data_IF_827872046517
#
_entry.id   IF_827872046517
#
_cell.length_a   1.000
_cell.length_b   1.000
_cell.length_c   1.000
_cell.angle_alpha   90.00
_cell.angle_beta   90.00
_cell.angle_gamma   90.00
#
_symmetry.space_group_name_H-M   'P 1'
#
loop_
_entity.id
_entity.type
_entity.pdbx_description
1 polymer ?
#
# COMPACT_ATOMS: atom_id res chain seq x y z
N UNK A 1 41.35 -10.72 -61.79
CA UNK A 1 39.84 -9.92 -61.30
C UNK A 1 39.18 -10.98 -59.93
N UNK A 2 39.77 -10.33 -58.78
CA UNK A 2 39.32 -10.93 -57.57
C UNK A 2 38.24 -10.45 -56.71
N UNK A 3 37.31 -11.31 -56.96
CA UNK A 3 35.67 -10.65 -56.56
C UNK A 3 35.93 -11.05 -54.97
N UNK A 4 36.00 -10.14 -54.24
CA UNK A 4 36.24 -10.49 -52.90
C UNK A 4 34.47 -10.37 -52.46
N UNK A 5 34.21 -11.68 -51.85
CA UNK A 5 33.03 -11.80 -50.87
C UNK A 5 32.74 -11.44 -49.58
N UNK A 6 32.36 -9.98 -49.52
CA UNK A 6 32.32 -9.47 -48.50
C UNK A 6 31.27 -10.48 -47.49
N UNK A 7 32.14 -10.92 -46.46
CA UNK A 7 31.23 -12.23 -45.02
C UNK A 7 30.32 -10.90 -44.56
N UNK A 8 28.68 -11.09 -45.14
CA UNK A 8 27.65 -10.74 -44.33
C UNK A 8 27.29 -11.59 -43.08
N UNK A 9 28.24 -11.55 -42.83
CA UNK A 9 28.01 -11.91 -41.08
C UNK A 9 26.76 -11.32 -40.06
N UNK A 10 25.53 -11.25 -40.68
CA UNK A 10 24.96 -10.16 -39.81
C UNK A 10 24.78 -10.68 -38.50
N UNK A 11 25.27 -9.85 -37.47
CA UNK A 11 25.33 -10.62 -36.09
C UNK A 11 23.66 -9.81 -35.38
N UNK A 12 22.50 -11.16 -36.27
CA UNK A 12 21.26 -11.11 -35.60
C UNK A 12 21.07 -10.96 -34.13
N UNK A 13 22.05 -11.96 -33.82
CA UNK A 13 22.06 -12.32 -32.31
C UNK A 13 22.32 -11.07 -31.71
N UNK A 14 23.28 -10.37 -31.86
CA UNK A 14 22.89 -8.57 -31.26
C UNK A 14 21.73 -7.94 -30.94
N UNK A 15 21.03 -7.82 -32.24
CA UNK A 15 19.96 -7.17 -32.55
C UNK A 15 18.63 -8.02 -31.71
N UNK A 16 18.70 -8.77 -31.15
CA UNK A 16 17.56 -9.82 -30.47
C UNK A 16 18.36 -9.08 -28.82
N UNK A 17 18.19 -7.84 -28.75
CA UNK A 17 18.19 -7.35 -27.48
C UNK A 17 16.74 -7.51 -26.78
N UNK A 18 16.63 -8.70 -25.61
CA UNK A 18 15.66 -8.63 -24.86
C UNK A 18 15.47 -7.59 -23.89
N UNK A 19 14.84 -6.68 -24.58
CA UNK A 19 14.26 -5.68 -23.19
C UNK A 19 13.87 -6.70 -21.94
N UNK A 20 14.78 -6.67 -20.68
CA UNK A 20 14.29 -6.89 -19.71
C UNK A 20 13.60 -6.10 -19.29
N UNK A 21 11.99 -6.81 -19.47
CA UNK A 21 11.41 -6.08 -18.79
C UNK A 21 11.32 -6.31 -17.38
N UNK A 22 11.16 -5.47 -16.51
CA UNK A 22 11.61 -5.02 -14.95
C UNK A 22 10.59 -6.31 -14.34
N UNK A 23 9.40 -6.62 -15.12
CA UNK A 23 9.12 -7.60 -14.49
C UNK A 23 8.55 -9.63 -15.29
N UNK A 24 9.77 -9.25 -15.69
CA UNK A 24 10.19 -10.90 -15.97
C UNK A 24 10.23 -11.38 -14.39
N UNK A 25 9.52 -12.70 -14.70
CA UNK A 25 9.42 -13.39 -13.17
C UNK A 25 10.50 -14.06 -13.24
N UNK A 26 11.16 -14.19 -14.21
CA UNK A 26 13.23 -15.65 -14.37
C UNK A 26 13.54 -13.91 -13.53
N UNK A 27 13.93 -13.15 -13.90
CA UNK A 27 14.63 -11.84 -12.96
C UNK A 27 14.29 -11.77 -11.65
N UNK A 28 13.08 -11.85 -11.24
CA UNK A 28 12.29 -11.54 -10.29
C UNK A 28 13.11 -12.68 -8.94
N UNK A 29 13.05 -14.00 -9.75
CA UNK A 29 13.29 -14.85 -8.85
C UNK A 29 14.60 -15.01 -8.63
N UNK A 30 15.48 -14.32 -9.35
CA UNK A 30 17.02 -14.33 -9.28
C UNK A 30 17.60 -13.95 -7.48
N UNK A 31 16.74 -12.98 -7.00
CA UNK A 31 16.85 -12.40 -5.80
C UNK A 31 15.65 -12.24 -4.56
N UNK A 32 15.76 -12.41 -3.78
CA UNK A 32 14.77 -11.95 -3.18
C UNK A 32 14.18 -10.24 -3.26
N UNK A 33 15.38 -9.61 -3.08
CA UNK A 33 15.29 -8.45 -3.15
C UNK A 33 14.52 -7.60 -4.31
N UNK A 34 14.44 -8.44 -5.48
CA UNK A 34 13.45 -8.02 -6.63
C UNK A 34 12.38 -7.56 -6.48
N UNK A 35 11.40 -8.58 -5.77
CA UNK A 35 9.91 -8.88 -5.04
C UNK A 35 9.95 -7.94 -3.84
N UNK A 36 10.96 -7.62 -3.34
CA UNK A 36 11.41 -6.83 -2.23
C UNK A 36 11.07 -5.08 -2.15
N UNK A 37 11.50 -4.76 -3.80
CA UNK A 37 11.28 -4.21 -4.38
C UNK A 37 9.58 -3.10 -4.52
N UNK A 38 9.12 -3.80 -4.99
CA UNK A 38 7.84 -3.86 -4.93
C UNK A 38 7.32 -3.56 -3.59
N UNK A 39 7.55 -3.89 -2.78
CA UNK A 39 7.18 -3.82 -1.13
C UNK A 39 7.56 -2.57 -1.06
N UNK A 40 8.64 -1.99 -1.24
CA UNK A 40 9.35 -0.75 -0.94
C UNK A 40 8.56 0.51 -1.79
N UNK A 41 7.88 -0.16 -3.00
CA UNK A 41 7.66 0.89 -3.50
C UNK A 41 6.00 1.23 -2.75
N UNK A 42 5.81 -0.09 -3.07
CA UNK A 42 4.21 0.19 -1.79
C UNK A 42 4.09 0.87 -0.54
N UNK A 43 5.35 0.51 0.13
CA UNK A 43 5.79 1.47 1.47
C UNK A 43 6.46 2.91 1.10
N UNK A 44 6.56 3.28 -0.03
CA UNK A 44 6.98 4.66 -0.03
C UNK A 44 5.62 5.46 -0.62
N UNK A 45 4.20 5.06 -1.37
CA UNK A 45 3.31 5.54 -1.56
C UNK A 45 2.54 6.18 0.25
N UNK A 46 3.20 5.99 1.43
CA UNK A 46 2.47 6.55 2.91
C UNK A 46 3.18 7.42 2.49
N UNK A 47 2.73 8.45 3.43
CA UNK A 47 3.17 9.78 3.74
C UNK A 47 3.85 9.64 4.98
N UNK A 48 5.37 9.71 4.67
CA UNK A 48 6.38 9.66 5.53
C UNK A 48 6.55 10.83 6.44
N UNK A 49 6.27 12.16 6.31
CA UNK A 49 6.53 13.31 7.49
C UNK A 49 4.66 13.51 8.10
N UNK A 50 5.03 13.26 8.91
CA UNK A 50 3.64 12.68 9.76
C UNK A 50 3.39 14.47 10.49
N UNK A 51 2.24 14.63 9.75
CA UNK A 51 2.03 16.45 9.83
C UNK A 51 2.21 16.64 8.86
N UNK A 52 3.35 17.05 7.92
CA UNK A 52 3.53 17.53 6.86
C UNK A 52 2.89 18.14 5.77
N UNK A 53 2.60 18.76 5.53
CA UNK A 53 1.82 19.00 4.17
C UNK A 53 2.27 19.55 2.91
N UNK A 54 2.84 20.80 2.87
CA UNK A 54 4.37 21.63 2.01
C UNK A 54 4.82 22.13 2.39
N UNK A 55 6.01 22.02 2.30
CA UNK A 55 7.45 22.94 2.38
C UNK A 55 7.69 23.31 3.99
N UNK A 56 6.98 22.54 4.48
CA UNK A 56 7.15 22.59 5.91
C UNK A 56 6.15 23.35 6.88
N UNK A 57 4.83 23.82 5.99
CA UNK A 57 3.46 23.98 6.21
C UNK A 57 3.36 22.56 6.71
N UNK A 58 3.08 22.22 8.50
CA UNK A 58 2.09 21.22 9.36
C UNK A 58 0.68 21.38 8.82
N UNK A 59 -0.27 20.57 9.01
CA UNK A 59 -1.32 20.15 8.88
C UNK A 59 -1.97 20.99 9.50
N UNK A 60 -2.19 20.92 10.97
CA UNK A 60 -2.60 21.59 11.61
C UNK A 60 -3.04 23.16 10.99
N UNK A 61 -1.71 23.84 10.45
CA UNK A 61 -2.01 25.10 9.87
C UNK A 61 -2.81 25.37 9.35
N UNK A 62 -3.68 24.34 8.85
CA UNK A 62 -5.31 24.03 7.89
C UNK A 62 -6.06 24.56 8.80
N UNK A 63 -5.87 24.27 10.30
CA UNK A 63 -7.06 24.86 11.30
C UNK A 63 -7.19 25.91 12.12
N UNK A 64 -7.52 26.02 13.03
CA UNK A 64 -7.72 27.00 14.37
C UNK A 64 -6.38 26.99 15.12
N UNK A 65 -5.85 25.94 15.10
CA UNK A 65 -5.12 25.50 15.94
C UNK A 65 -3.50 25.83 15.91
N UNK A 66 -3.33 26.52 14.75
CA UNK A 66 -2.03 27.03 14.44
C UNK A 66 -1.98 27.76 12.85
N UNK A 67 -0.93 28.61 12.68
CA UNK A 67 -0.68 29.49 11.28
C UNK A 67 0.58 28.96 11.19
N UNK A 68 0.46 29.32 9.58
CA UNK A 68 2.07 28.83 9.10
C UNK A 68 2.97 30.35 8.58
N UNK A 69 3.57 30.57 9.44
CA UNK A 69 4.24 32.16 9.07
C UNK A 69 4.25 32.65 7.94
N UNK A 70 5.12 31.31 6.84
CA UNK A 70 5.50 32.39 5.70
C UNK A 70 4.47 32.10 4.78
N UNK A 71 4.23 33.35 4.09
CA UNK A 71 3.06 33.56 2.71
C UNK A 71 3.79 32.71 1.71
N UNK A 72 2.13 32.50 0.26
CA UNK A 72 2.39 32.01 -0.69
C UNK A 72 2.58 30.35 -0.37
N UNK A 73 2.53 29.50 0.70
CA UNK A 73 2.58 28.20 0.66
C UNK A 73 0.87 27.58 0.30
N UNK A 74 1.23 26.27 0.00
CA UNK A 74 -0.15 25.51 -0.34
C UNK A 74 -1.16 25.72 0.86
N UNK A 75 -0.74 25.58 2.22
CA UNK A 75 -1.59 25.68 3.33
C UNK A 75 -2.56 26.56 3.60
N UNK A 76 -2.64 27.95 2.99
CA UNK A 76 -3.38 28.72 2.76
C UNK A 76 -4.68 28.62 2.31
N UNK A 77 -4.62 27.75 0.93
CA UNK A 77 -5.96 27.69 0.25
C UNK A 77 -6.93 26.65 1.13
N UNK A 78 -6.71 26.40 2.61
CA UNK A 78 -7.76 25.52 3.15
C UNK A 78 -8.83 26.72 4.03
N UNK A 79 -7.94 28.13 4.22
CA UNK A 79 -8.66 29.49 4.87
C UNK A 79 -8.60 30.46 3.89
N UNK A 80 -8.37 30.46 2.57
CA UNK A 80 -8.53 31.64 1.98
C UNK A 80 -9.41 31.62 0.79
N UNK A 81 -10.25 30.29 0.90
CA UNK A 81 -11.63 29.88 -0.04
C UNK A 81 -11.01 29.72 -1.76
N UNK A 82 -9.29 29.61 -1.90
CA UNK A 82 -9.30 29.18 -2.79
C UNK A 82 -9.57 27.21 -2.72
N UNK A 83 -10.17 26.75 -2.04
CA UNK A 83 -10.81 25.32 -2.19
C UNK A 83 -11.73 25.26 -2.72
N UNK A 84 -11.67 24.44 -3.70
CA UNK A 84 -13.41 24.11 -4.26
C UNK A 84 -13.09 22.76 -5.31
N UNK A 85 -13.76 22.50 -5.51
CA UNK A 85 -14.34 21.11 -6.50
C UNK A 85 -13.98 21.08 -7.56
N UNK A 86 -13.53 22.46 -8.33
CA UNK A 86 -12.10 22.42 -9.65
C UNK A 86 -10.96 22.83 -9.07
N UNK A 87 -10.74 23.60 -8.10
CA UNK A 87 -9.37 23.55 -7.61
C UNK A 87 -9.24 22.72 -5.86
N UNK A 88 -9.04 21.26 -6.17
CA UNK A 88 -8.84 20.39 -4.77
C UNK A 88 -7.26 20.45 -4.36
N UNK A 89 -7.00 20.62 -3.36
CA UNK A 89 -5.78 20.34 -2.64
C UNK A 89 -6.04 19.12 -1.16
N UNK A 90 -4.38 18.83 -1.40
CA UNK A 90 -4.15 17.63 -0.83
C UNK A 90 -4.96 16.03 -1.09
N UNK A 91 -4.87 16.44 -2.92
CA UNK A 91 -5.49 14.86 -3.42
C UNK A 91 -4.29 13.74 -2.92
N UNK A 92 -5.21 13.04 -2.54
CA UNK A 92 -4.31 11.53 -2.71
C UNK A 92 -4.57 10.40 -3.87
N UNK A 93 -5.50 10.91 -4.71
CA UNK A 93 -6.21 9.94 -5.13
C UNK A 93 -5.25 9.19 -6.26
N UNK A 94 -4.63 9.87 -7.20
CA UNK A 94 -3.45 9.43 -7.43
C UNK A 94 -2.43 7.90 -7.25
N UNK A 95 -2.01 8.96 -6.15
CA UNK A 95 -1.20 7.81 -4.98
C UNK A 95 -1.71 6.98 -4.62
N UNK A 96 -2.43 6.80 -3.68
CA UNK A 96 -3.73 5.55 -3.37
C UNK A 96 -3.48 4.79 -4.43
N UNK A 97 -4.43 5.02 -5.48
CA UNK A 97 -4.89 4.53 -6.90
C UNK A 97 -3.23 3.42 -7.07
N UNK A 98 -2.21 4.22 -7.84
CA UNK A 98 -1.02 3.94 -7.80
C UNK A 98 -0.73 2.40 -7.10
N UNK A 99 -0.71 2.75 -5.17
CA UNK A 99 -0.44 1.95 -4.36
C UNK A 99 -1.31 0.97 -4.45
N UNK A 100 -2.73 0.92 -4.73
CA UNK A 100 -3.56 -0.52 -4.79
C UNK A 100 -2.86 -1.19 -5.98
N UNK A 101 -3.01 -0.33 -6.84
CA UNK A 101 -2.28 -1.30 -7.98
C UNK A 101 -1.23 -1.97 -8.00
N UNK A 102 -0.34 -1.39 -7.28
CA UNK A 102 1.09 -2.08 -7.04
C UNK A 102 0.93 -3.20 -5.79
N UNK A 103 0.22 -3.34 -4.77
CA UNK A 103 -0.45 -4.08 -3.98
C UNK A 103 -1.32 -5.12 -4.73
N UNK A 104 -2.35 -5.17 -5.63
CA UNK A 104 -2.48 -6.23 -7.04
C UNK A 104 -1.69 -7.25 -7.59
N UNK A 105 -0.73 -6.02 -7.43
CA UNK A 105 0.37 -6.88 -8.99
C UNK A 105 0.66 -8.05 -8.24
N UNK A 106 1.36 -7.04 -6.57
CA UNK A 106 2.09 -8.41 -5.80
C UNK A 106 1.10 -9.36 -5.20
N UNK A 107 0.13 -9.57 -5.10
CA UNK A 107 -0.86 -9.95 -4.53
C UNK A 107 -1.53 -10.60 -5.16
N UNK A 108 -1.32 -11.00 -6.92
CA UNK A 108 -2.44 -11.73 -8.02
C UNK A 108 -1.04 -12.52 -8.97
N UNK A 109 0.19 -11.36 -8.83
CA UNK A 109 1.48 -11.72 -9.83
C UNK A 109 2.75 -12.75 -9.36
N UNK A 110 3.02 -11.88 -8.00
CA UNK A 110 4.14 -12.41 -7.15
C UNK A 110 4.11 -13.55 -6.57
N UNK A 111 3.06 -14.01 -6.06
CA UNK A 111 3.09 -15.22 -5.35
C UNK A 111 2.90 -16.57 -5.93
N UNK A 112 3.85 -17.35 -5.35
CA UNK A 112 3.80 -18.85 -5.40
C UNK A 112 4.99 -19.25 -6.20
N UNK A 113 6.07 -17.45 -6.54
CA UNK A 113 7.22 -17.91 -7.38
C UNK A 113 8.12 -18.44 -6.59
N UNK A 114 9.02 -19.58 -7.16
CA UNK A 114 10.21 -20.75 -7.32
C UNK A 114 11.56 -19.66 -6.80
N UNK A 115 12.09 -19.86 -5.63
CA UNK A 115 13.47 -19.43 -5.40
C UNK A 115 13.95 -20.23 -5.04
N UNK A 116 13.93 -21.88 -6.07
CA UNK A 116 14.94 -23.17 -5.76
C UNK A 116 16.30 -22.92 -5.93
N UNK A 117 16.75 -21.48 -6.76
CA UNK A 117 17.97 -21.62 -6.91
C UNK A 117 19.42 -20.71 -5.97
N UNK A 118 18.03 -20.09 -5.03
CA UNK A 118 18.45 -19.98 -3.87
C UNK A 118 18.84 -20.37 -2.96
N UNK A 119 18.52 -21.71 -2.66
CA UNK A 119 17.79 -22.64 -1.75
C UNK A 119 19.24 -22.50 -0.89
N UNK A 120 20.27 -22.53 -0.99
CA UNK A 120 21.69 -22.85 -0.37
C UNK A 120 22.23 -21.57 -0.10
N UNK A 121 21.43 -20.35 -0.01
CA UNK A 121 21.89 -19.22 0.56
C UNK A 121 21.75 -19.64 2.19
N UNK A 122 22.71 -18.34 3.31
CA UNK A 122 22.51 -19.07 4.03
C UNK A 122 21.17 -18.46 5.29
N UNK A 123 20.57 -17.56 4.39
CA UNK A 123 19.39 -16.85 4.98
C UNK A 123 18.05 -16.97 4.39
N UNK A 124 18.42 -18.28 3.29
CA UNK A 124 16.85 -18.38 2.85
C UNK A 124 16.21 -18.78 3.02
N UNK A 125 15.96 -19.18 4.21
CA UNK A 125 14.63 -19.72 5.08
C UNK A 125 14.09 -18.10 5.43
N UNK A 126 15.12 -17.66 6.39
CA UNK A 126 14.12 -16.22 6.66
C UNK A 126 13.79 -15.13 5.49
N UNK A 127 14.03 -15.04 4.36
CA UNK A 127 13.93 -14.62 3.40
C UNK A 127 12.49 -15.00 2.78
N UNK A 128 12.31 -16.52 2.39
CA UNK A 128 11.22 -17.13 2.43
C UNK A 128 10.07 -16.94 3.15
N UNK A 129 10.52 -16.88 4.22
CA UNK A 129 9.49 -16.43 5.69
C UNK A 129 8.42 -15.25 4.93
N UNK A 130 9.58 -13.86 5.09
CA UNK A 130 9.42 -12.84 4.26
C UNK A 130 8.63 -12.35 3.29
N UNK A 131 8.61 -13.49 2.45
CA UNK A 131 7.99 -13.21 0.78
C UNK A 131 7.10 -13.74 0.87
N UNK A 132 6.60 -14.92 1.54
CA UNK A 132 5.46 -15.61 1.96
C UNK A 132 4.19 -14.28 2.89
N UNK A 133 5.07 -13.31 3.75
CA UNK A 133 4.05 -12.10 4.14
C UNK A 133 3.92 -11.95 3.48
N UNK A 134 4.69 -10.92 1.79
CA UNK A 134 4.42 -10.21 1.22
C UNK A 134 2.93 -10.04 0.75
N UNK A 135 2.01 -11.04 0.51
CA UNK A 135 1.28 -10.90 0.31
C UNK A 135 0.08 -10.46 1.47
N UNK A 136 0.31 -10.54 2.65
CA UNK A 136 -0.07 -10.29 3.57
C UNK A 136 -0.33 -8.79 4.17
N UNK A 137 0.61 -8.22 4.13
CA UNK A 137 1.32 -6.92 3.59
C UNK A 137 0.93 -6.19 2.93
N UNK A 138 0.77 -6.69 1.09
CA UNK A 138 0.50 -5.77 0.34
C UNK A 138 -1.32 -5.87 0.48
N UNK A 139 -2.27 -7.13 1.31
CA UNK A 139 -3.68 -6.85 1.64
C UNK A 139 -3.75 -5.73 2.05
N UNK A 140 -2.86 -5.78 3.19
CA UNK A 140 -3.11 -4.63 4.65
C UNK A 140 -2.93 -3.18 3.69
N UNK A 141 -1.60 -3.12 3.14
CA UNK A 141 -1.36 -1.95 2.37
C UNK A 141 -2.37 -1.26 1.59
N UNK A 142 -2.81 -2.18 0.95
CA UNK A 142 -4.39 -2.17 0.25
C UNK A 142 -5.62 -1.36 0.96
N UNK A 143 -5.84 -2.07 2.39
CA UNK A 143 -7.00 -1.84 2.84
C UNK A 143 -6.76 -0.46 3.40
N UNK A 144 -4.96 0.25 3.87
CA UNK A 144 -4.96 1.35 4.35
C UNK A 144 -5.06 2.67 3.22
N UNK A 145 -4.50 2.13 1.91
CA UNK A 145 -5.05 3.39 0.67
C UNK A 145 -6.38 3.31 0.37
N UNK A 146 -7.45 2.16 0.63
CA UNK A 146 -8.56 2.53 0.78
C UNK A 146 -9.18 3.28 2.00
N UNK A 147 -8.89 3.03 3.14
CA UNK A 147 -8.81 3.91 4.03
C UNK A 147 -8.38 5.27 3.82
N UNK A 148 -7.37 5.93 3.46
CA UNK A 148 -7.38 7.40 2.96
C UNK A 148 -8.34 7.49 2.36
N UNK A 149 -8.56 6.74 0.82
CA UNK A 149 -9.46 7.51 0.12
C UNK A 149 -11.14 7.45 0.52
N UNK A 150 -11.34 6.60 1.23
CA UNK A 150 -12.92 6.64 1.90
C UNK A 150 -13.24 8.11 2.85
N UNK A 151 -12.07 7.96 3.18
CA UNK A 151 -11.94 8.94 4.65
C UNK A 151 -12.20 10.59 4.13
N UNK A 152 -11.63 10.53 2.68
CA UNK A 152 -11.29 11.74 1.90
C UNK A 152 -12.34 12.03 0.90
N UNK A 153 -12.99 11.21 0.34
CA UNK A 153 -13.82 11.21 -1.26
C UNK A 153 -14.96 10.37 -0.74
N UNK A 154 -15.43 9.61 0.25
CA UNK A 154 -16.48 8.76 0.70
C UNK A 154 -16.67 7.63 -0.59
N UNK A 155 -17.48 7.71 -1.06
CA UNK A 155 -17.63 6.61 -2.56
C UNK A 155 -16.87 6.77 -3.28
N UNK A 156 -16.04 5.82 -3.41
CA UNK A 156 -14.84 5.21 -4.21
C UNK A 156 -14.75 4.02 -5.06
N UNK A 157 -14.22 3.86 -6.62
CA UNK A 157 -14.07 2.53 -7.38
C UNK A 157 -13.38 1.58 -6.12
N UNK A 158 -14.07 0.52 -5.73
CA UNK A 158 -12.77 -0.50 -5.65
C UNK A 158 -12.69 -1.44 -6.39
N UNK A 159 -11.01 -1.35 -6.24
CA UNK A 159 -10.25 -2.52 -7.37
C UNK A 159 -9.48 -3.06 -6.83
N UNK A 160 -9.95 -4.04 -6.63
CA UNK A 160 -9.27 -5.70 -5.63
C UNK A 160 -8.52 -6.89 -6.90
N UNK A 161 -8.53 -6.23 -8.07
CA UNK A 161 -7.65 -7.04 -8.87
C UNK A 161 -6.88 -6.38 -9.85
N UNK A 162 -5.94 -7.05 -10.52
CA UNK A 162 -5.35 -6.25 -11.92
C UNK A 162 -6.24 -5.44 -13.08
N UNK A 163 -6.44 -4.37 -13.05
CA UNK A 163 -7.24 -4.08 -14.58
C UNK A 163 -6.80 -3.33 -15.69
N UNK A 164 -7.05 -3.62 -16.76
CA UNK A 164 -7.12 -2.95 -17.90
C UNK A 164 -7.00 -1.60 -18.24
N UNK A 165 -6.73 -0.95 -19.13
CA UNK A 165 -6.89 0.46 -19.77
C UNK A 165 -8.45 0.62 -19.96
N UNK A 166 -8.69 -0.77 -20.66
CA UNK A 166 -10.17 -0.30 -20.92
C UNK A 166 -11.22 -0.33 -19.63
N UNK A 167 -10.96 -1.03 -18.49
CA UNK A 167 -11.75 -1.56 -17.69
C UNK A 167 -11.59 -0.58 -16.57
N UNK A 168 -10.78 0.56 -16.59
CA UNK A 168 -10.63 1.66 -15.61
C UNK A 168 -11.84 2.61 -15.43
N UNK A 169 -12.11 2.74 -16.94
CA UNK A 169 -13.37 4.18 -17.05
C UNK A 169 -14.83 3.46 -16.83
N UNK A 170 -14.99 2.06 -16.56
CA UNK A 170 -15.61 1.79 -16.65
C UNK A 170 -16.47 1.15 -15.41
N UNK A 171 -15.93 1.56 -14.03
CA UNK A 171 -15.55 0.90 -12.56
C UNK A 171 -16.66 2.16 -11.86
N UNK A 172 -17.53 1.74 -11.57
CA UNK A 172 -18.92 2.53 -10.97
C UNK A 172 -17.66 2.35 -9.13
N UNK A 173 -18.57 4.03 -8.66
CA UNK A 173 -18.15 4.24 -7.25
C UNK A 173 -18.57 3.04 -6.36
N UNK A 174 -18.34 2.29 -5.18
CA UNK A 174 -18.57 1.72 -4.33
C UNK A 174 -18.69 2.28 -3.04
N UNK A 175 -20.14 2.00 -2.50
CA UNK A 175 -20.41 3.04 -1.27
C UNK A 175 -19.15 3.15 -0.29
N UNK A 176 -19.25 4.42 0.21
CA UNK A 176 -18.22 4.18 1.83
C UNK A 176 -18.66 3.12 2.65
N UNK A 177 -20.15 2.61 3.25
CA UNK A 177 -20.57 1.57 3.72
C UNK A 177 -19.52 0.24 3.51
N UNK A 178 -19.70 -0.09 2.14
CA UNK A 178 -19.25 -1.55 1.31
C UNK A 178 -17.33 -1.00 1.82
N UNK A 179 -16.77 -0.29 1.55
CA UNK A 179 -15.29 0.40 1.13
C UNK A 179 -14.90 -0.13 3.01
N UNK A 180 -15.53 0.28 3.88
CA UNK A 180 -15.16 0.09 5.39
C UNK A 180 -15.51 -1.36 5.81
N UNK A 181 -16.87 -2.29 5.43
CA UNK A 181 -16.92 -3.02 5.56
C UNK A 181 -15.22 -3.63 4.67
N UNK A 182 -15.01 -3.86 3.75
CA UNK A 182 -14.03 -4.26 2.95
C UNK A 182 -12.84 -4.61 4.14
N UNK A 183 -12.00 -2.83 4.08
CA UNK A 183 -11.64 -2.52 5.02
C UNK A 183 -11.34 -3.41 6.66
N UNK A 184 -12.22 -3.51 6.81
CA UNK A 184 -12.23 -4.27 8.24
C UNK A 184 -12.39 -6.03 7.91
N UNK A 185 -12.73 -6.14 6.70
CA UNK A 185 -13.16 -7.76 6.58
C UNK A 185 -11.21 -8.18 6.26
N UNK A 186 -10.40 -7.43 4.76
CA UNK A 186 -9.13 -7.70 4.93
C UNK A 186 -8.74 -7.81 5.91
N UNK A 187 -8.56 -6.75 7.17
CA UNK A 187 -8.25 -6.86 8.41
C UNK A 187 -8.12 -7.82 9.02
N UNK A 188 -9.74 -8.46 9.37
CA UNK A 188 -10.10 -9.41 9.88
C UNK A 188 -9.08 -11.12 9.58
N UNK A 189 -9.33 -10.95 8.03
CA UNK A 189 -8.42 -12.35 7.63
C UNK A 189 -6.89 -12.32 7.45
N UNK A 190 -6.39 -10.95 7.74
CA UNK A 190 -4.88 -11.24 7.47
C UNK A 190 -4.55 -11.03 8.85
N UNK A 191 -5.15 -10.46 9.56
CA UNK A 191 -4.48 -10.49 11.24
C UNK A 191 -3.78 -11.57 11.71
N UNK A 192 -4.70 -13.20 11.53
CA UNK A 192 -4.28 -14.45 12.35
C UNK A 192 -2.85 -14.82 11.67
N UNK A 193 -2.81 -14.06 10.10
CA UNK A 193 -1.62 -14.68 8.87
C UNK A 193 -0.11 -13.87 9.03
N UNK A 194 -0.61 -12.47 8.85
CA UNK A 194 0.53 -11.81 8.73
C UNK A 194 1.25 -11.80 9.84
N UNK A 195 2.88 -11.35 9.81
CA UNK A 195 4.01 -11.65 10.71
C UNK A 195 3.76 -10.95 12.01
N UNK A 196 4.05 -11.40 13.00
CA UNK A 196 3.19 -10.98 14.62
C UNK A 196 4.24 -9.85 14.81
N UNK A 197 5.37 -9.79 14.90
CA UNK A 197 6.58 -9.09 15.09
C UNK A 197 7.66 -8.90 14.44
N UNK A 198 8.02 -8.09 13.97
CA UNK A 198 9.49 -7.85 13.37
C UNK A 198 10.93 -7.56 14.09
N UNK A 199 10.65 -7.18 15.16
CA UNK A 199 11.40 -7.24 16.19
C UNK A 199 11.91 -8.71 16.76
N UNK A 200 10.82 -9.43 16.29
CA UNK A 200 10.79 -11.03 17.36
C UNK A 200 10.99 -12.24 16.22
N UNK A 201 11.24 -12.27 15.20
CA UNK A 201 11.40 -13.29 14.14
C UNK A 201 12.29 -14.72 14.37
N UNK A 202 13.06 -14.34 15.48
CA UNK A 202 13.33 -15.50 16.05
C UNK A 202 14.48 -16.44 14.70
N UNK A 203 14.16 -17.49 14.37
CA UNK A 203 14.78 -17.96 12.90
C UNK A 203 14.80 -17.14 12.18
N UNK A 204 13.84 -16.83 11.84
CA UNK A 204 13.51 -16.14 10.47
C UNK A 204 14.48 -14.52 10.43
N UNK A 205 15.32 -14.25 11.47
CA UNK A 205 15.73 -12.94 11.43
C UNK A 205 17.07 -13.16 10.22
N UNK A 206 16.84 -12.27 9.75
CA UNK A 206 17.95 -11.79 8.57
C UNK A 206 19.42 -11.08 9.03
N UNK A 207 18.96 -10.73 10.92
CA UNK A 207 20.08 -9.64 11.31
C UNK A 207 19.81 -8.03 11.72
N UNK A 208 18.47 -8.12 10.40
CA UNK A 208 18.68 -6.55 10.09
C UNK A 208 17.32 -6.53 11.18
N UNK A 209 17.02 -5.56 11.74
CA UNK A 209 15.39 -5.29 12.40
C UNK A 209 14.85 -4.93 11.06
N UNK A 210 13.57 -5.03 10.91
CA UNK A 210 12.71 -4.18 9.54
C UNK A 210 11.21 -3.88 10.35
N UNK A 211 11.52 -3.30 11.38
CA UNK A 211 10.38 -2.64 12.84
C UNK A 211 9.30 -1.45 12.20
N UNK A 212 10.01 -1.36 10.96
CA UNK A 212 8.91 -0.43 10.23
C UNK A 212 7.77 -0.76 9.42
N UNK A 213 7.81 -2.58 9.38
CA UNK A 213 7.11 -2.67 7.92
C UNK A 213 5.54 -3.26 9.05
N UNK A 214 4.76 -3.13 8.54
CA UNK A 214 3.25 -3.26 8.80
C UNK A 214 3.21 -5.31 9.41
N UNK A 215 2.38 -5.39 10.70
CA UNK A 215 2.91 -6.23 11.61
C UNK A 215 1.35 -6.23 11.82
N UNK A 216 1.08 -7.11 13.11
CA UNK A 216 -0.52 -7.73 13.40
C UNK A 216 -1.08 -6.66 14.10
N UNK A 217 -0.13 -5.71 14.99
CA UNK A 217 -0.67 -4.45 15.51
C UNK A 217 -1.04 -3.72 15.10
N UNK A 218 -0.08 -3.23 13.73
CA UNK A 218 -0.67 -2.21 12.62
C UNK A 218 -1.88 -2.86 12.27
N UNK A 219 -2.31 -4.18 11.78
CA UNK A 219 -3.49 -4.34 11.19
C UNK A 219 -4.44 -4.26 11.66
N UNK A 220 -4.52 -4.77 13.41
CA UNK A 220 -5.10 -3.92 14.36
C UNK A 220 -5.81 -3.15 14.68
N UNK A 221 -4.87 -2.15 14.62
CA UNK A 221 -4.93 -0.53 14.52
C UNK A 221 -5.67 -0.36 13.33
N UNK A 222 -5.63 -0.29 12.17
CA UNK A 222 -6.09 0.16 10.80
C UNK A 222 -7.89 -0.45 10.80
N UNK A 223 -8.29 -1.45 11.25
CA UNK A 223 -9.42 -2.52 11.53
C UNK A 223 -10.08 -1.27 12.56
N UNK A 224 -9.62 -1.05 13.68
CA UNK A 224 -10.38 -0.35 15.37
C UNK A 224 -10.55 0.74 14.30
N UNK A 225 -9.42 1.75 13.80
CA UNK A 225 -9.68 2.86 13.24
C UNK A 225 -10.67 3.30 12.52
N UNK A 226 -10.94 2.14 11.29
CA UNK A 226 -11.49 1.93 10.51
C UNK A 226 -12.92 1.81 10.66
N UNK A 227 -13.18 0.76 11.89
CA UNK A 227 -14.52 0.72 12.14
C UNK A 227 -14.89 2.33 13.13
N UNK A 228 -14.41 2.84 13.91
CA UNK A 228 -14.63 4.54 14.88
C UNK A 228 -14.81 5.46 13.70
N UNK A 229 -14.17 5.26 12.37
CA UNK A 229 -14.52 6.83 11.52
C UNK A 229 -15.67 5.48 10.62
N UNK A 230 -16.14 4.21 10.36
CA UNK A 230 -17.47 4.37 9.99
C UNK A 230 -18.37 4.55 10.58
N UNK A 231 -18.21 4.50 12.25
CA UNK A 231 -19.36 4.68 13.22
C UNK A 231 -19.77 6.03 13.19
N UNK A 232 -18.91 6.90 12.93
CA UNK A 232 -18.91 8.28 13.12
C UNK A 232 -20.04 9.35 12.97
N UNK A 233 -20.85 10.49 12.83
CA UNK A 233 -21.67 10.66 12.54
C UNK A 233 -21.97 11.16 10.98
N UNK A 234 -20.55 11.33 9.98
CA UNK A 234 -20.53 11.38 8.84
C UNK A 234 -21.05 10.21 7.97
N UNK A 235 -20.46 9.25 8.48
CA UNK A 235 -20.82 8.35 7.57
C UNK A 235 -22.07 7.05 8.64
N UNK A 236 -21.93 7.14 9.69
CA UNK A 236 -23.12 6.83 9.97
C UNK A 236 -24.46 7.78 10.82
N UNK A 237 -24.74 8.44 9.90
CA UNK A 237 -26.05 9.26 10.29
C UNK A 237 -27.52 8.38 10.81
N UNK A 238 -27.64 8.02 10.32
CA UNK A 238 -28.67 6.70 11.43
C UNK A 238 -28.44 7.03 13.02
N UNK A 239 -27.12 6.89 13.10
CA UNK A 239 -26.59 6.71 14.75
C UNK A 239 -26.86 4.84 15.09
N UNK A 240 -26.61 4.29 13.96
CA UNK A 240 -26.49 2.52 14.14
C UNK A 240 -25.66 2.67 15.23
N UNK A 241 -26.64 1.69 16.13
CA UNK A 241 -25.67 1.61 17.59
C UNK A 241 -24.03 0.12 17.46
N UNK A 242 -24.84 -0.65 16.51
CA UNK A 242 -23.65 -1.86 16.52
C UNK A 242 -22.45 -1.33 15.89
N UNK A 243 -22.60 -0.29 14.50
CA UNK A 243 -21.21 0.37 14.46
C UNK A 243 -20.53 0.97 15.99
N UNK A 244 -20.93 1.42 16.52
CA UNK A 244 -19.91 1.88 17.90
C UNK A 244 -19.71 1.14 18.93
N UNK A 245 -20.84 -0.01 18.80
CA UNK A 245 -20.30 -1.10 19.42
C UNK A 245 -19.04 -2.03 18.94
N UNK A 246 -19.06 -2.40 17.50
CA UNK A 246 -17.71 -2.71 16.88
C UNK A 246 -16.90 -1.75 16.59
N UNK A 247 -16.48 -0.89 16.91
CA UNK A 247 -15.96 -0.13 17.14
C UNK A 247 -15.21 0.09 18.26
N UNK A 248 -15.91 -0.08 19.17
CA UNK A 248 -15.40 -0.48 20.87
C UNK A 248 -15.29 -1.44 20.86
N UNK A 249 -15.32 -2.53 20.05
CA UNK A 249 -15.01 -4.06 20.44
C UNK A 249 -13.39 -4.32 19.89
N UNK A 250 -13.33 -3.68 18.74
CA UNK A 250 -12.19 -3.77 17.48
C UNK A 250 -10.64 -3.03 18.13
N UNK A 251 -11.01 -1.34 19.14
CA UNK A 251 -10.29 -0.59 20.00
C UNK A 251 -9.92 -1.87 21.19
N UNK A 252 -10.50 -2.32 21.57
CA UNK A 252 -10.17 -2.95 23.02
C UNK A 252 -9.49 -4.57 22.44
N UNK A 253 -9.62 -5.01 21.73
CA UNK A 253 -9.04 -6.18 20.89
C UNK A 253 -7.57 -5.89 20.43
N UNK A 254 -7.45 -4.12 20.24
CA UNK A 254 -5.91 -3.54 19.81
C UNK A 254 -5.03 -3.78 21.37
N UNK A 255 -6.21 -3.51 22.38
CA UNK A 255 -5.57 -2.43 23.61
C UNK A 255 -4.73 -4.04 24.22
N UNK A 256 -5.77 -4.82 23.77
CA UNK A 256 -5.58 -6.09 24.54
C UNK A 256 -4.36 -7.02 23.99
N UNK A 257 -4.03 -6.82 22.15
CA UNK A 257 -2.85 -7.37 22.29
C UNK A 257 -1.60 -6.71 22.62
N UNK A 258 -2.00 -5.25 22.58
CA UNK A 258 -0.38 -4.38 22.86
C UNK A 258 0.12 -4.57 24.36
N UNK A 259 -1.01 -5.02 24.85
CA UNK A 259 -0.42 -5.48 26.31
C UNK A 259 0.33 -6.96 26.50
N UNK A 260 0.23 -7.35 25.76
CA UNK A 260 1.26 -8.27 25.62
C UNK A 260 2.67 -8.77 25.50
#
# INVERSE_FOLDING_TARGET
>A
VVCAAGCLASCSDQMNYNEYNIFDKDYITQNFGNVGGFMTDIYNTVDYDFGNYSSGAMQASATDESEYSLGGNGIEHFYNGAWSPTNAKASVWSSMYKGISTCNHVIYELQGLSFDELKLNNDYAAQLHRYENYKYESRFMRAYFYFCLVRQYGDVPLVTKQITAEEVNSIERTSADEIFKFIIDECTEIQPLIIEDYSNLGEFSTGTEETGRADRLAVLALKARAALYWASPLFNPSGDKERYYMAALYAKELLDAADK
#
